data_IF_638436568969
#
_entry.id   IF_638436568969
#
_cell.length_a   1.000
_cell.length_b   1.000
_cell.length_c   1.000
_cell.angle_alpha   90.00
_cell.angle_beta   90.00
_cell.angle_gamma   90.00
#
_symmetry.space_group_name_H-M   'P 1'
#
loop_
_entity.id
_entity.type
_entity.pdbx_description
1 polymer ?
#
# COMPACT_ATOMS: atom_id res chain seq x y z
N UNK A 1 15.78 -13.14 3.34
CA UNK A 1 14.54 -12.02 3.82
C UNK A 1 12.90 -12.42 3.32
N UNK A 2 12.25 -12.32 4.61
CA UNK A 2 11.40 -13.14 5.03
C UNK A 2 10.34 -11.52 5.05
N UNK A 3 9.13 -11.28 3.84
CA UNK A 3 8.65 -10.07 3.98
C UNK A 3 7.51 -10.75 4.62
N UNK A 4 7.09 -10.46 6.27
CA UNK A 4 5.95 -10.73 6.96
C UNK A 4 5.07 -9.92 5.51
N UNK A 5 4.33 -10.71 4.62
CA UNK A 5 3.46 -11.02 3.90
C UNK A 5 1.63 -11.10 4.87
N UNK A 6 1.87 -11.78 6.19
CA UNK A 6 0.61 -12.16 6.92
C UNK A 6 -0.34 -11.16 7.44
N UNK A 7 -1.11 -11.03 6.51
CA UNK A 7 -2.20 -9.93 7.28
C UNK A 7 -3.68 -11.23 8.21
N UNK A 8 -3.39 -10.29 9.21
CA UNK A 8 -4.70 -10.75 10.12
C UNK A 8 -5.99 -10.49 9.42
N UNK A 9 -6.65 -11.50 9.77
CA UNK A 9 -7.95 -11.78 9.25
C UNK A 9 -9.21 -11.03 10.13
N UNK A 10 -8.91 -10.63 10.94
CA UNK A 10 -9.87 -9.93 12.53
C UNK A 10 -9.42 -8.41 12.29
N UNK A 11 -8.69 -8.02 11.79
CA UNK A 11 -8.73 -6.78 11.44
C UNK A 11 -8.94 -6.24 9.86
N UNK A 12 -9.33 -4.99 9.43
CA UNK A 12 -9.67 -4.03 8.21
C UNK A 12 -8.28 -4.46 7.31
N UNK A 13 -8.53 -5.13 6.39
CA UNK A 13 -7.41 -5.25 5.18
C UNK A 13 -6.92 -3.79 4.62
N UNK A 14 -7.46 -3.27 4.41
CA UNK A 14 -7.40 -1.84 4.29
C UNK A 14 -5.97 -1.04 5.19
N UNK A 15 -6.77 -0.96 6.44
CA UNK A 15 -5.62 -0.66 7.15
C UNK A 15 -4.40 -0.68 7.75
N UNK A 16 -4.67 -2.64 7.28
CA UNK A 16 -3.35 -3.10 7.46
C UNK A 16 -2.01 -2.52 6.32
N UNK A 17 -2.73 -2.91 5.10
CA UNK A 17 -1.90 -2.30 4.16
C UNK A 17 -1.54 -1.32 4.16
N UNK A 18 -2.18 0.13 4.61
CA UNK A 18 -1.66 1.49 4.89
C UNK A 18 -0.39 1.55 6.22
N UNK A 19 -1.03 0.68 7.27
CA UNK A 19 0.47 0.50 8.32
C UNK A 19 2.03 0.29 7.35
N UNK A 20 1.68 -1.00 7.08
CA UNK A 20 2.62 -2.26 6.59
C UNK A 20 3.61 -1.00 5.31
N UNK A 21 2.41 0.01 4.34
CA UNK A 21 3.11 0.60 3.26
C UNK A 21 3.65 1.73 4.07
N UNK A 22 2.78 2.22 4.87
CA UNK A 22 3.15 3.65 6.02
C UNK A 22 5.27 3.44 6.42
N UNK A 23 5.05 2.09 6.88
CA UNK A 23 6.14 1.82 7.66
C UNK A 23 7.27 1.81 6.42
N UNK A 24 7.17 1.25 5.53
CA UNK A 24 7.95 0.99 4.36
C UNK A 24 8.43 2.52 4.27
N UNK A 25 7.48 3.36 3.59
CA UNK A 25 7.51 4.21 3.29
C UNK A 25 8.42 5.45 4.08
N UNK A 26 8.38 5.45 5.81
CA UNK A 26 8.69 6.15 6.60
C UNK A 26 10.67 5.92 6.61
N UNK A 27 10.33 4.84 6.62
CA UNK A 27 11.54 3.91 6.87
C UNK A 27 12.72 3.52 5.66
N UNK A 28 12.08 4.45 4.75
CA UNK A 28 12.63 4.90 3.42
C UNK A 28 13.13 3.12 2.79
N UNK A 29 12.23 1.97 2.97
CA UNK A 29 12.39 0.92 2.46
C UNK A 29 11.77 0.74 0.98
N UNK A 30 10.85 1.38 0.91
CA UNK A 30 10.36 2.19 -0.64
C UNK A 30 11.29 3.72 -0.53
N UNK A 31 11.70 3.85 -1.15
CA UNK A 31 12.36 5.10 -1.66
C UNK A 31 11.63 6.00 -2.46
N UNK A 32 11.65 7.76 -1.92
CA UNK A 32 10.42 8.64 -2.12
C UNK A 32 10.67 8.76 -3.87
N UNK A 33 9.60 8.91 -4.74
CA UNK A 33 9.73 8.36 -6.11
C UNK A 33 9.50 7.33 -6.97
N UNK A 34 9.20 6.07 -5.86
CA UNK A 34 9.63 5.09 -6.50
C UNK A 34 7.73 4.58 -6.52
N UNK A 35 7.88 4.35 -7.79
CA UNK A 35 6.27 4.08 -8.19
C UNK A 35 5.41 2.71 -7.76
N UNK A 36 4.05 3.09 -7.17
CA UNK A 36 3.30 2.38 -6.85
C UNK A 36 1.91 1.73 -7.03
N UNK A 37 2.32 0.43 -7.55
CA UNK A 37 1.12 -0.43 -8.66
C UNK A 37 -0.32 -0.44 -7.78
N UNK A 38 -1.55 -0.28 -7.90
CA UNK A 38 -2.40 -1.22 -6.97
C UNK A 38 -2.40 -2.11 -7.67
N UNK A 39 -2.14 -2.72 -8.36
CA UNK A 39 -1.67 -4.01 -9.03
C UNK A 39 -1.02 -5.07 -8.15
N UNK A 40 0.50 -4.28 -8.26
CA UNK A 40 1.41 -4.89 -7.53
C UNK A 40 1.66 -4.95 -6.23
N UNK A 41 0.42 -4.15 -5.21
CA UNK A 41 0.48 -3.94 -4.02
C UNK A 41 -0.53 -5.78 -3.87
N UNK A 42 -1.99 -5.19 -4.56
CA UNK A 42 -2.91 -6.26 -4.49
C UNK A 42 -2.44 -7.91 -4.59
N UNK A 43 -1.34 -8.18 -5.59
CA UNK A 43 -0.81 -9.36 -5.67
C UNK A 43 -0.16 -9.17 -4.58
N UNK A 44 0.90 -8.82 -4.47
CA UNK A 44 1.65 -8.63 -2.88
C UNK A 44 1.20 -9.10 -1.43
N UNK A 45 -0.18 -8.59 -1.26
CA UNK A 45 -1.13 -9.11 -0.71
C UNK A 45 -2.06 -10.29 -0.58
N UNK A 46 -2.02 -10.69 -2.06
CA UNK A 46 -3.55 -11.64 -2.24
C UNK A 46 -4.71 -11.18 -1.91
N UNK A 47 -4.73 -9.66 -2.24
CA UNK A 47 -6.10 -9.13 -2.18
C UNK A 47 -6.76 -8.68 -3.12
N UNK A 48 -8.22 -8.29 -3.34
CA UNK A 48 -8.52 -6.99 -4.21
C UNK A 48 -7.94 -5.97 -4.25
N UNK A 49 -7.89 -5.49 -5.49
CA UNK A 49 -7.56 -3.59 -5.68
C UNK A 49 -8.18 -2.73 -4.89
N UNK A 50 -9.78 -2.69 -4.58
CA UNK A 50 -10.35 -1.75 -3.51
C UNK A 50 -9.90 -2.04 -2.34
N UNK A 51 -9.42 -2.68 -1.56
CA UNK A 51 -8.57 -2.35 0.05
C UNK A 51 -7.14 -1.90 -0.42
N UNK A 52 -6.27 -1.94 -1.28
CA UNK A 52 -5.35 -1.35 -1.73
C UNK A 52 -5.97 0.03 -2.35
N UNK A 53 -6.90 0.76 -3.12
CA UNK A 53 -6.53 1.87 -3.20
C UNK A 53 -7.26 2.96 -2.33
N UNK A 54 -8.03 2.04 -1.08
CA UNK A 54 -8.56 2.92 0.13
C UNK A 54 -7.26 2.78 1.44
N UNK A 55 -6.18 2.26 0.62
CA UNK A 55 -5.14 2.47 1.41
C UNK A 55 -4.52 3.32 1.10
N UNK A 56 -3.89 3.57 0.19
CA UNK A 56 -3.81 4.47 -0.78
C UNK A 56 -4.01 5.71 -1.14
N UNK A 57 -5.26 6.15 -1.09
CA UNK A 57 -6.13 7.12 -0.65
C UNK A 57 -5.71 8.02 0.35
N UNK A 58 -5.70 6.95 1.79
CA UNK A 58 -5.08 7.16 3.04
C UNK A 58 -3.71 7.69 3.33
N UNK A 59 -2.50 7.41 2.49
CA UNK A 59 -1.29 7.38 2.16
C UNK A 59 -1.53 8.75 1.57
N UNK A 60 -2.24 9.22 0.59
CA UNK A 60 -2.31 10.90 -0.25
C UNK A 60 -2.58 11.69 0.77
N UNK A 61 -3.75 11.29 1.41
CA UNK A 61 -4.26 12.46 2.59
C UNK A 61 -3.19 12.59 3.53
N UNK A 62 -2.39 11.56 4.22
CA UNK A 62 -1.01 11.93 4.81
C UNK A 62 0.24 12.56 3.99
N UNK A 63 0.43 12.91 2.70
CA UNK A 63 1.32 13.49 2.32
C UNK A 63 1.95 12.62 2.13
N UNK A 64 1.74 10.97 2.08
CA UNK A 64 3.05 10.03 2.01
C UNK A 64 3.11 9.25 -0.05
N UNK A 65 2.28 9.55 -0.06
CA UNK A 65 2.26 9.29 -1.93
C UNK A 65 1.63 10.37 -2.68
N UNK A 66 1.46 10.80 -4.15
CA UNK A 66 1.00 10.88 -4.85
C UNK A 66 -0.02 9.72 -6.06
N UNK A 67 -1.50 10.18 -6.00
CA UNK A 67 -2.17 9.29 -6.78
C UNK A 67 -1.96 10.09 -8.31
N UNK A 68 -1.42 9.59 -9.47
CA UNK A 68 -1.57 9.93 -10.58
C UNK A 68 -2.57 9.28 -11.26
N UNK A 69 -3.59 9.80 -12.26
CA UNK A 69 -4.64 8.97 -13.14
C UNK A 69 -3.80 8.25 -14.53
N UNK A 70 -3.59 6.80 -14.05
CA UNK A 70 -3.32 6.53 -15.37
C UNK A 70 -4.70 6.65 -16.48
N UNK A 71 -3.61 7.30 -17.25
CA UNK A 71 -4.12 7.83 -18.68
C UNK A 71 -4.47 6.00 -19.36
N UNK A 72 -5.41 5.41 -19.83
CA UNK A 72 -5.80 4.12 -20.29
C UNK A 72 -5.41 4.25 -22.12
#
# INVERSE_FOLDING_TARGET
MTVETQLNPTQPVNQQIYRILRRDIVHCLIPPGTPLSEKEVSTRFSVSRQPVREAFIKLAENGLIQIRPSAR
#
